data_IF_452437801330
#
_entry.id   IF_452437801330
#
_cell.length_a   1.000
_cell.length_b   1.000
_cell.length_c   1.000
_cell.angle_alpha   90.00
_cell.angle_beta   90.00
_cell.angle_gamma   90.00
#
_symmetry.space_group_name_H-M   'P 1'
#
loop_
_entity.id
_entity.type
_entity.pdbx_description
1 polymer ?
#
# COMPACT_ATOMS: atom_id res chain seq x y z
N UNK A 1 58.12 -45.73 -3.47
CA UNK A 1 57.02 -46.69 -3.46
C UNK A 1 55.60 -46.16 -3.36
N UNK A 2 55.06 -45.18 -4.19
CA UNK A 2 53.98 -45.83 -5.91
C UNK A 2 52.82 -46.87 -5.09
N UNK A 3 51.76 -46.05 -5.12
CA UNK A 3 50.90 -46.37 -5.85
C UNK A 3 49.43 -45.24 -5.39
N UNK A 4 48.78 -45.05 -6.11
CA UNK A 4 48.16 -44.96 -7.27
C UNK A 4 46.74 -45.72 -6.45
N UNK A 5 45.65 -45.48 -6.43
CA UNK A 5 43.89 -45.65 -6.96
C UNK A 5 43.28 -44.75 -6.88
N UNK A 6 42.49 -44.55 -8.01
CA UNK A 6 41.52 -43.37 -8.61
C UNK A 6 40.09 -44.35 -8.14
N UNK A 7 39.10 -43.06 -8.45
CA UNK A 7 37.63 -43.79 -8.66
C UNK A 7 37.08 -43.96 -7.39
N UNK A 8 36.12 -42.76 -7.21
CA UNK A 8 35.05 -42.84 -7.82
C UNK A 8 34.09 -41.24 -7.37
N UNK A 9 34.09 -40.46 -8.92
CA UNK A 9 33.12 -39.30 -8.83
C UNK A 9 31.33 -40.17 -7.97
N UNK A 10 30.71 -40.36 -7.30
CA UNK A 10 29.29 -40.08 -6.97
C UNK A 10 28.85 -39.00 -7.02
N UNK A 11 28.04 -38.70 -7.84
CA UNK A 11 26.92 -37.88 -8.22
C UNK A 11 25.73 -38.01 -7.10
N UNK A 12 25.47 -36.95 -6.72
CA UNK A 12 23.95 -36.92 -6.05
C UNK A 12 23.35 -35.78 -5.96
N UNK A 13 23.04 -35.39 -7.06
CA UNK A 13 22.20 -34.59 -7.22
C UNK A 13 21.04 -34.30 -6.46
N UNK A 14 20.88 -33.61 -5.32
CA UNK A 14 19.91 -34.04 -4.34
C UNK A 14 18.24 -33.14 -5.28
N UNK A 15 17.39 -33.24 -5.50
CA UNK A 15 16.47 -33.22 -6.46
C UNK A 15 15.81 -31.90 -5.92
N UNK A 16 15.51 -30.76 -6.79
CA UNK A 16 14.88 -29.53 -6.93
C UNK A 16 13.70 -29.90 -5.84
N UNK A 17 13.81 -29.94 -4.58
CA UNK A 17 12.45 -29.34 -3.90
C UNK A 17 12.14 -27.84 -4.56
N UNK A 18 11.49 -27.57 -5.32
CA UNK A 18 10.60 -26.02 -5.51
C UNK A 18 9.66 -25.90 -4.06
N UNK A 19 10.52 -25.52 -3.07
CA UNK A 19 9.79 -25.01 -1.76
C UNK A 19 9.51 -23.62 -2.99
N UNK A 20 8.03 -23.66 -3.04
CA UNK A 20 7.34 -22.30 -3.44
C UNK A 20 7.31 -21.84 -1.82
N UNK A 21 8.18 -21.58 -1.22
CA UNK A 21 8.31 -20.24 -0.05
C UNK A 21 7.71 -19.43 -0.73
N UNK A 22 6.88 -19.08 -0.66
CA UNK A 22 6.36 -17.67 -0.70
C UNK A 22 7.37 -17.16 0.19
N UNK A 23 8.16 -16.47 -0.02
CA UNK A 23 8.63 -15.13 0.80
C UNK A 23 7.54 -14.54 1.53
N UNK A 24 7.44 -14.91 2.84
CA UNK A 24 6.83 -13.57 3.76
C UNK A 24 7.76 -12.39 3.89
N UNK A 25 7.66 -12.03 2.62
CA UNK A 25 8.10 -10.67 2.21
C UNK A 25 7.31 -9.56 2.72
N UNK A 26 6.61 -9.76 3.91
CA UNK A 26 5.38 -8.69 4.50
C UNK A 26 5.92 -7.87 6.01
N UNK A 27 6.19 -7.11 5.72
CA UNK A 27 6.05 -5.97 6.92
C UNK A 27 4.96 -4.73 6.69
N UNK A 28 4.20 -5.69 5.66
CA UNK A 28 3.13 -5.71 5.73
C UNK A 28 1.52 -6.51 5.60
N UNK A 29 0.32 -6.45 6.04
CA UNK A 29 -0.91 -7.14 6.31
C UNK A 29 -1.27 -6.51 4.91
N UNK A 30 -2.10 -7.97 3.93
CA UNK A 30 -3.45 -7.24 3.10
C UNK A 30 -3.77 -6.57 3.27
N UNK A 31 -4.88 -5.31 2.65
CA UNK A 31 -5.70 -4.46 2.50
C UNK A 31 -6.83 -5.43 2.80
N UNK A 32 -7.38 -4.44 4.03
CA UNK A 32 -8.92 -4.87 4.37
C UNK A 32 -9.74 -3.81 4.50
N UNK A 33 -11.10 -3.70 3.99
CA UNK A 33 -11.73 -2.72 4.10
C UNK A 33 -12.00 -2.13 5.23
N UNK A 34 -12.24 -0.97 5.05
CA UNK A 34 -12.68 0.16 6.33
C UNK A 34 -13.74 -0.20 6.74
N UNK A 35 -14.16 -0.29 8.04
CA UNK A 35 -15.65 -1.32 8.56
C UNK A 35 -16.65 0.00 8.77
N UNK A 36 -15.93 1.14 9.22
CA UNK A 36 -16.83 2.45 9.17
C UNK A 36 -16.37 3.80 8.64
N UNK A 37 -17.06 4.19 7.47
CA UNK A 37 -16.60 5.21 6.90
C UNK A 37 -17.12 6.85 7.88
N UNK A 38 -18.29 6.16 8.46
CA UNK A 38 -18.31 7.88 9.73
C UNK A 38 -17.52 8.01 10.52
N UNK A 39 -16.03 7.31 10.77
CA UNK A 39 -15.13 7.69 11.49
C UNK A 39 -14.84 8.78 10.69
N UNK A 40 -14.69 10.25 11.95
CA UNK A 40 -14.16 11.55 11.47
C UNK A 40 -12.81 11.26 10.83
N UNK A 41 -12.32 10.42 11.42
CA UNK A 41 -10.41 10.75 10.81
C UNK A 41 -10.52 10.05 9.42
N UNK A 42 -11.41 9.20 8.45
CA UNK A 42 -11.32 8.82 7.67
C UNK A 42 -11.71 10.09 6.57
N UNK A 43 -12.67 10.51 7.05
CA UNK A 43 -12.93 11.93 6.29
C UNK A 43 -11.94 12.98 5.97
N UNK A 44 -11.36 13.06 7.35
CA UNK A 44 -10.19 14.42 7.37
C UNK A 44 -9.32 13.77 6.22
N UNK A 45 -8.77 12.17 6.52
CA UNK A 45 -7.86 11.67 5.37
C UNK A 45 -8.08 12.33 4.31
N UNK A 46 -9.45 11.83 3.58
CA UNK A 46 -9.66 11.85 2.20
C UNK A 46 -9.50 13.60 2.08
N UNK A 47 -10.31 14.31 3.17
CA UNK A 47 -9.99 16.09 3.00
C UNK A 47 -8.65 16.47 2.68
N UNK A 48 -7.69 16.23 3.43
CA UNK A 48 -6.06 16.18 3.62
C UNK A 48 -5.62 15.74 2.05
N UNK A 49 -6.02 14.39 1.76
CA UNK A 49 -5.37 13.67 0.43
C UNK A 49 -5.72 14.77 -1.01
N UNK A 50 -7.06 15.46 -0.94
CA UNK A 50 -7.63 15.93 -2.22
C UNK A 50 -7.12 17.85 -2.01
N UNK A 51 -6.49 17.87 -0.70
CA UNK A 51 -5.91 19.51 -0.55
C UNK A 51 -4.75 19.22 -1.66
N UNK A 52 -3.93 17.96 -0.23
CA UNK A 52 -2.37 17.88 -0.87
C UNK A 52 -2.15 17.78 -2.36
N UNK A 53 -2.91 16.67 -2.76
CA UNK A 53 -2.94 16.99 -4.61
C UNK A 53 -3.62 17.58 -5.81
N UNK A 54 -4.03 19.24 -4.89
CA UNK A 54 -3.99 20.20 -5.18
C UNK A 54 -3.38 21.02 -5.08
N UNK A 55 -2.39 20.91 -3.79
CA UNK A 55 -1.09 22.14 -3.94
C UNK A 55 0.02 21.32 -4.09
N UNK A 56 -0.28 19.95 -4.96
CA UNK A 56 0.91 19.51 -6.03
C UNK A 56 0.74 19.48 -7.11
N UNK A 57 -0.64 19.45 -7.93
CA UNK A 57 -0.48 19.49 -9.42
C UNK A 57 -1.12 21.02 -9.50
N UNK A 58 -1.64 21.89 -8.68
CA UNK A 58 -2.56 23.56 -9.01
C UNK A 58 -3.97 22.95 -9.30
N UNK A 59 -4.01 21.57 -9.02
CA UNK A 59 -6.13 21.44 -9.60
C UNK A 59 -6.37 22.18 -8.51
N UNK A 60 -7.85 22.14 -8.87
CA UNK A 60 -8.76 22.45 -7.75
C UNK A 60 -10.24 22.10 -7.51
N UNK A 61 -9.41 21.11 -7.15
CA UNK A 61 -10.98 19.41 -6.80
C UNK A 61 -11.63 20.12 -5.29
N UNK A 62 -13.05 20.16 -5.05
CA UNK A 62 -13.84 20.25 -3.73
C UNK A 62 -13.88 18.79 -3.23
N UNK A 63 -13.71 18.57 -1.82
CA UNK A 63 -13.90 16.97 -1.12
C UNK A 63 -15.67 17.10 -1.33
N UNK A 64 -15.78 16.11 -1.72
CA UNK A 64 -17.30 15.96 -1.20
C UNK A 64 -17.06 15.23 -0.09
N UNK A 65 -16.94 13.47 -0.08
CA UNK A 65 -16.73 12.44 1.12
C UNK A 65 -15.86 11.70 0.75
N UNK A 66 -15.33 10.68 1.26
CA UNK A 66 -15.07 9.32 1.32
C UNK A 66 -15.98 8.22 0.90
N UNK A 67 -16.00 7.52 0.07
CA UNK A 67 -17.14 6.73 -0.09
C UNK A 67 -17.11 5.26 -0.04
N UNK A 68 -15.71 4.85 -0.11
CA UNK A 68 -15.18 3.49 0.35
C UNK A 68 -13.54 3.76 0.12
N UNK A 69 -13.23 2.37 0.66
CA UNK A 69 -11.33 2.29 0.65
C UNK A 69 -11.21 0.75 1.69
N UNK A 70 -10.06 0.76 1.52
CA UNK A 70 -8.85 -0.37 2.41
C UNK A 70 -8.01 0.77 3.18
N UNK A 71 -7.44 -0.34 4.43
CA UNK A 71 -6.61 -0.13 4.70
C UNK A 71 -5.62 -1.18 5.21
N UNK A 72 -3.79 -1.20 5.38
CA UNK A 72 -3.19 -2.21 5.54
C UNK A 72 -2.38 -1.46 6.92
N UNK A 73 -2.09 -2.39 7.30
CA UNK A 73 -0.72 -2.08 8.78
C UNK A 73 0.21 -2.70 7.44
N UNK A 74 0.89 -1.39 7.86
CA UNK A 74 2.65 -1.78 7.35
C UNK A 74 3.53 -1.23 8.59
N UNK A 75 3.99 -2.58 9.39
CA UNK A 75 4.16 -2.37 10.67
C UNK A 75 5.53 -1.41 10.62
N UNK A 76 5.56 -0.50 11.77
CA UNK A 76 4.54 -0.20 12.58
C UNK A 76 3.62 1.22 12.41
N UNK A 77 3.10 1.51 10.75
CA UNK A 77 2.58 2.23 10.41
C UNK A 77 0.97 1.75 9.62
N UNK A 78 0.55 2.88 9.08
CA UNK A 78 -0.69 2.19 8.64
C UNK A 78 -0.48 3.06 7.20
N UNK A 79 -1.24 2.43 5.96
CA UNK A 79 -1.97 2.63 4.86
C UNK A 79 -3.51 2.73 4.03
N UNK A 80 -3.50 3.98 3.65
CA UNK A 80 -5.48 4.04 3.75
C UNK A 80 -5.40 3.97 2.24
N UNK A 81 -5.74 3.27 1.04
CA UNK A 81 -6.33 3.09 0.00
C UNK A 81 -7.81 3.73 0.12
N UNK A 82 -7.95 5.30 0.07
CA UNK A 82 -9.22 5.68 -0.07
C UNK A 82 -10.02 6.07 -1.08
N UNK A 83 -11.30 5.62 -1.75
CA UNK A 83 -12.16 6.19 -2.51
C UNK A 83 -13.01 7.41 -2.24
N UNK A 84 -12.90 8.34 -2.87
CA UNK A 84 -12.86 9.78 -2.52
C UNK A 84 -13.75 10.75 -3.96
N UNK A 85 -15.13 11.00 -3.01
CA UNK A 85 -15.91 11.87 -4.05
C UNK A 85 -15.13 12.90 -4.34
N UNK A 86 -14.91 13.73 -5.49
CA UNK A 86 -15.19 15.05 -5.46
C UNK A 86 -15.78 16.07 -6.36
N UNK A 87 -15.43 17.50 -6.42
CA UNK A 87 -16.34 17.65 -7.76
C UNK A 87 -15.18 18.87 -8.22
N UNK A 88 -14.89 19.03 -9.71
CA UNK A 88 -13.95 20.09 -10.24
C UNK A 88 -14.93 21.43 -10.00
N UNK A 89 -13.93 22.74 -10.71
CA UNK A 89 -14.59 24.04 -10.89
C UNK A 89 -16.04 24.44 -11.43
N UNK A 90 -16.21 23.09 -12.61
CA UNK A 90 -17.16 23.23 -13.05
C UNK A 90 -18.70 22.63 -12.74
N UNK A 91 -18.65 22.25 -11.27
CA UNK A 91 -19.38 20.88 -10.60
C UNK A 91 -19.55 19.67 -10.78
N UNK A 92 -18.90 19.47 -12.25
CA UNK A 92 -18.87 17.70 -12.19
C UNK A 92 -17.72 16.98 -11.54
N UNK A 93 -18.42 15.89 -10.72
CA UNK A 93 -18.65 15.04 -9.58
C UNK A 93 -17.55 13.96 -10.51
N UNK A 94 -16.55 13.24 -10.07
CA UNK A 94 -15.35 12.67 -10.20
C UNK A 94 -15.06 11.56 -8.46
N UNK A 95 -14.54 10.51 -8.92
CA UNK A 95 -14.15 9.18 -7.50
C UNK A 95 -12.80 9.19 -8.19
N UNK A 96 -12.04 9.72 -6.95
CA UNK A 96 -10.64 9.17 -7.23
C UNK A 96 -9.94 8.14 -5.89
N UNK A 97 -9.12 7.92 -6.61
CA UNK A 97 -8.46 6.72 -5.39
C UNK A 97 -6.97 6.92 -5.21
N UNK A 98 -7.20 7.80 -3.51
CA UNK A 98 -5.97 8.25 -2.58
C UNK A 98 -5.27 6.64 -1.81
N UNK A 99 -4.00 6.86 -2.20
CA UNK A 99 -2.93 5.88 -1.12
C UNK A 99 -2.27 7.13 -0.37
N UNK A 100 -2.20 6.86 1.22
CA UNK A 100 -1.75 7.71 1.93
C UNK A 100 -1.27 6.95 3.16
N UNK A 101 -0.06 7.18 3.22
CA UNK A 101 0.56 6.54 4.28
C UNK A 101 0.57 7.67 5.72
N UNK A 102 0.48 6.53 6.99
CA UNK A 102 0.51 7.59 8.19
C UNK A 102 0.89 6.69 9.18
N UNK A 103 1.64 8.00 10.06
CA UNK A 103 2.18 6.83 11.13
C UNK A 103 1.82 8.06 12.38
N UNK A 104 0.92 7.47 13.21
CA UNK A 104 0.24 8.06 14.43
C UNK A 104 1.03 8.98 16.17
N UNK A 105 2.31 8.00 15.85
CA UNK A 105 3.41 8.02 16.95
C UNK A 105 4.23 9.81 16.72
N UNK A 106 4.50 9.75 15.27
CA UNK A 106 5.74 10.62 14.69
C UNK A 106 4.59 11.86 14.24
N UNK A 107 3.41 11.58 13.78
CA UNK A 107 2.42 12.84 13.43
C UNK A 107 2.76 12.90 11.88
N UNK A 108 3.27 11.48 11.38
CA UNK A 108 3.61 11.46 10.22
C UNK A 108 2.31 11.15 8.93
N UNK A 109 2.33 12.12 8.11
CA UNK A 109 1.20 11.93 7.21
C UNK A 109 1.68 12.24 5.71
N UNK A 110 1.42 11.29 4.74
CA UNK A 110 2.06 11.68 3.13
C UNK A 110 1.09 11.14 2.28
N UNK A 111 0.91 11.76 0.92
CA UNK A 111 -0.13 11.42 -0.02
C UNK A 111 0.94 10.42 -1.00
N UNK A 112 0.91 9.10 -0.87
CA UNK A 112 1.37 8.71 -1.72
C UNK A 112 1.01 8.07 -3.45
N UNK A 113 -0.01 8.43 -3.46
CA UNK A 113 -0.81 8.49 -4.62
C UNK A 113 -2.09 8.82 -4.84
N UNK A 114 -2.53 9.75 -5.59
CA UNK A 114 -3.83 10.13 -6.34
C UNK A 114 -4.02 9.99 -7.57
N UNK A 115 -5.63 9.02 -8.08
CA UNK A 115 -5.92 8.93 -9.16
C UNK A 115 -7.25 9.81 -9.31
#
# INVERSE_FOLDING_TARGET
MATCSQLLLALAVVAAAVDCTAAFDQDHTPFKPIPDLSVPRIQELGRWAVQQHNDQTGDRLTFTRVNGGQFQIVAPALNYLLDIDATNVDGTASTHTALIFVQYWTNTQRLDSFN
#
